data_IF_728244721995
#
_entry.id   IF_728244721995
#
_cell.length_a   1.000
_cell.length_b   1.000
_cell.length_c   1.000
_cell.angle_alpha   90.00
_cell.angle_beta   90.00
_cell.angle_gamma   90.00
#
_symmetry.space_group_name_H-M   'P 1'
#
loop_
_entity.id
_entity.type
_entity.pdbx_description
1 polymer ?
#
# COMPACT_ATOMS: atom_id res chain seq x y z
N UNK A 1 27.37 -8.18 -5.09
CA UNK A 1 26.12 -9.22 -4.98
C UNK A 1 25.90 -8.22 -3.53
N UNK A 2 25.21 -7.34 -3.60
CA UNK A 2 24.68 -6.66 -2.60
C UNK A 2 24.05 -7.76 -1.45
N UNK A 3 24.63 -7.94 -0.14
CA UNK A 3 24.53 -8.41 1.44
C UNK A 3 22.35 -8.74 0.82
N UNK A 4 21.79 -10.11 0.97
CA UNK A 4 20.42 -9.84 1.69
C UNK A 4 20.00 -8.77 3.27
N UNK A 5 19.95 -7.51 2.72
CA UNK A 5 19.20 -6.66 3.59
C UNK A 5 17.94 -7.36 3.82
N UNK A 6 17.45 -8.12 4.85
CA UNK A 6 16.28 -8.12 5.53
C UNK A 6 15.79 -7.03 5.64
N UNK A 7 15.09 -6.88 4.86
CA UNK A 7 14.01 -5.35 5.36
C UNK A 7 13.30 -5.47 6.90
N UNK A 8 13.51 -4.27 7.33
CA UNK A 8 13.06 -4.13 8.89
C UNK A 8 11.62 -4.30 9.29
N UNK A 9 11.38 -4.61 10.25
CA UNK A 9 9.35 -5.23 10.61
C UNK A 9 8.65 -3.72 10.48
N UNK A 10 8.96 -2.83 10.46
CA UNK A 10 8.73 -1.57 10.05
C UNK A 10 7.57 -1.66 8.55
N UNK A 11 9.45 -1.66 7.61
CA UNK A 11 9.26 -1.86 6.36
C UNK A 11 8.43 -2.81 5.96
N UNK A 12 8.77 -4.00 6.10
CA UNK A 12 7.22 -5.32 6.04
C UNK A 12 5.94 -4.98 6.35
N UNK A 13 5.75 -4.52 7.25
CA UNK A 13 4.49 -3.91 7.93
C UNK A 13 3.79 -2.81 6.94
N UNK A 14 4.54 -2.14 6.33
CA UNK A 14 4.01 -0.84 5.71
C UNK A 14 3.57 -2.02 3.83
N UNK A 15 4.46 -2.73 3.93
CA UNK A 15 4.51 -3.23 2.60
C UNK A 15 3.36 -4.43 2.42
N UNK A 16 3.19 -5.30 3.56
CA UNK A 16 2.00 -5.71 3.48
C UNK A 16 0.72 -5.15 3.95
N UNK A 17 0.44 -4.14 4.21
CA UNK A 17 -0.05 -3.42 4.55
C UNK A 17 -0.33 -2.88 3.23
N UNK A 18 0.20 -2.08 2.15
CA UNK A 18 0.25 -1.88 0.94
C UNK A 18 -0.44 -3.05 0.22
N UNK A 19 -0.02 -4.21 0.05
CA UNK A 19 -0.54 -5.39 -0.37
C UNK A 19 -2.34 -5.03 0.03
N UNK A 20 -2.56 -4.97 1.17
CA UNK A 20 -4.06 -5.24 1.27
C UNK A 20 -4.85 -4.08 1.12
N UNK A 21 -4.26 -3.17 0.28
CA UNK A 21 -5.12 -1.63 0.00
C UNK A 21 -4.92 -2.14 -1.36
N UNK A 22 -4.36 -2.69 -2.09
CA UNK A 22 -4.33 -3.38 -3.59
C UNK A 22 -5.38 -3.89 -3.80
N UNK A 23 -5.74 -4.95 -2.87
CA UNK A 23 -7.24 -6.14 -2.95
C UNK A 23 -8.25 -5.03 -2.49
N UNK A 24 -8.26 -4.33 -1.71
CA UNK A 24 -9.71 -3.38 -1.98
C UNK A 24 -9.67 -2.69 -3.02
N UNK A 25 -7.92 -2.00 -3.33
CA UNK A 25 -8.43 -0.89 -5.02
C UNK A 25 -9.25 -2.17 -6.31
N UNK A 26 -8.43 -3.41 -6.14
CA UNK A 26 -8.90 -3.90 -7.18
C UNK A 26 -10.55 -4.59 -7.08
N UNK A 27 -10.88 -4.66 -5.32
CA UNK A 27 -12.24 -5.33 -5.13
C UNK A 27 -13.14 -4.14 -5.73
N UNK A 28 -12.90 -2.72 -5.80
CA UNK A 28 -13.76 -1.58 -5.72
C UNK A 28 -13.19 -1.62 -7.35
N UNK A 29 -12.86 -2.31 -8.07
CA UNK A 29 -12.93 -2.05 -10.26
C UNK A 29 -11.50 -1.88 -10.47
N UNK A 30 -10.57 -1.76 -9.65
CA UNK A 30 -8.89 -1.13 -10.65
C UNK A 30 -8.55 -2.57 -11.03
N UNK A 31 -7.69 -2.73 -11.98
CA UNK A 31 -6.77 -3.90 -12.56
C UNK A 31 -5.98 -4.02 -11.10
N UNK A 32 -5.09 -5.01 -11.10
CA UNK A 32 -3.95 -5.20 -10.21
C UNK A 32 -2.67 -3.90 -11.01
N UNK A 33 -2.51 -3.65 -12.01
CA UNK A 33 -1.51 -2.99 -12.64
C UNK A 33 -2.09 -1.70 -12.18
N UNK A 34 -3.81 -0.74 -12.52
CA UNK A 34 -3.31 0.36 -11.79
C UNK A 34 -3.66 0.47 -10.87
N UNK A 35 -3.50 -0.68 -9.53
CA UNK A 35 -3.95 -0.21 -8.31
C UNK A 35 -2.13 -0.68 -7.36
N UNK A 36 -1.41 -1.07 -8.11
CA UNK A 36 -0.29 -1.12 -8.04
C UNK A 36 0.86 0.34 -8.69
N UNK A 37 0.49 0.57 -9.79
CA UNK A 37 0.46 1.76 -10.41
C UNK A 37 0.28 3.35 -9.50
N UNK A 38 -0.70 2.80 -8.80
CA UNK A 38 -1.70 4.09 -7.98
C UNK A 38 -0.62 4.21 -6.64
N UNK A 39 -0.34 3.02 -6.31
CA UNK A 39 0.42 3.19 -5.23
C UNK A 39 1.67 3.12 -4.47
N UNK A 40 2.51 3.33 -6.14
CA UNK A 40 3.95 3.63 -6.27
C UNK A 40 3.90 4.90 -6.29
N UNK A 41 2.79 5.36 -7.40
CA UNK A 41 2.99 7.04 -7.59
C UNK A 41 2.62 7.88 -6.59
N UNK A 42 1.77 7.05 -5.29
CA UNK A 42 1.28 7.93 -4.14
C UNK A 42 1.87 6.99 -2.95
N UNK A 43 3.05 6.72 -2.78
CA UNK A 43 3.74 6.03 -2.15
C UNK A 43 3.93 6.87 -0.93
N UNK A 44 4.44 8.07 -1.00
CA UNK A 44 4.32 9.11 0.60
C UNK A 44 3.26 9.08 0.98
N UNK A 45 2.31 9.38 0.35
CA UNK A 45 0.54 9.42 0.49
C UNK A 45 0.45 8.26 1.45
N UNK A 46 0.66 7.07 0.77
CA UNK A 46 0.30 5.99 1.76
C UNK A 46 0.86 5.65 2.77
N UNK A 47 2.41 5.86 2.85
CA UNK A 47 3.39 6.03 3.67
C UNK A 47 2.46 6.54 5.12
N UNK A 48 2.10 7.98 5.03
CA UNK A 48 1.60 8.87 6.28
C UNK A 48 0.16 8.28 6.60
N UNK A 49 -0.98 7.31 5.60
CA UNK A 49 -1.38 6.85 5.83
C UNK A 49 -1.80 5.72 6.71
N UNK A 50 -0.40 4.83 6.44
CA UNK A 50 0.05 4.11 7.24
C UNK A 50 0.72 4.43 8.91
N UNK A 51 1.22 5.38 8.72
CA UNK A 51 1.43 5.71 9.95
C UNK A 51 0.50 7.01 10.81
N UNK A 52 -0.38 7.14 10.03
CA UNK A 52 -1.65 7.88 10.64
C UNK A 52 -2.62 6.52 11.41
N UNK A 53 -2.13 5.46 10.96
CA UNK A 53 -2.95 4.38 11.70
C UNK A 53 -4.19 3.67 10.85
N UNK A 54 -4.74 4.34 9.45
CA UNK A 54 -5.81 3.94 8.90
C UNK A 54 -5.29 2.27 8.88
N UNK A 55 -6.37 1.01 8.40
CA UNK A 55 -6.76 0.24 8.12
C UNK A 55 -6.64 0.03 6.48
N UNK A 56 -6.06 -0.72 5.79
CA UNK A 56 -5.72 -0.75 4.34
C UNK A 56 -7.28 -0.82 3.65
N UNK A 57 -8.39 -0.31 4.55
CA UNK A 57 -9.86 -1.13 3.49
C UNK A 57 -9.98 0.72 3.86
N UNK A 58 -10.03 1.69 4.90
CA UNK A 58 -10.28 2.91 4.74
C UNK A 58 -9.44 3.43 4.15
N UNK A 59 -7.74 3.69 3.85
CA UNK A 59 -6.54 4.19 2.78
C UNK A 59 -7.38 3.51 1.06
N UNK A 60 -7.95 2.87 1.42
CA UNK A 60 -8.70 2.30 -0.71
C UNK A 60 -10.02 2.99 -0.50
N UNK A 61 -10.95 3.38 0.21
CA UNK A 61 -11.66 4.27 0.26
C UNK A 61 -11.47 5.71 0.29
N UNK A 62 -10.37 6.04 0.79
CA UNK A 62 -9.66 7.64 0.78
C UNK A 62 -9.19 7.58 -0.51
N UNK A 63 -8.71 6.56 -1.32
CA UNK A 63 -7.75 6.70 -2.64
C UNK A 63 -9.48 6.42 -3.87
N UNK A 64 -10.34 5.98 -3.41
CA UNK A 64 -11.43 5.77 -4.55
C UNK A 64 -12.02 7.12 -4.45
N UNK A 65 -12.22 8.06 -3.53
CA UNK A 65 -13.33 9.31 -3.10
C UNK A 65 -12.68 9.97 -4.20
#
# INVERSE_FOLDING_TARGET
MAKKEELDEETLALINWCIEVEKHLVAGGATQEQAQEHIEEQVEWFTDLFYDGLTPEEAAKEALA
#
